data_IF_741693534985
#
_entry.id   IF_741693534985
#
_cell.length_a   1.000
_cell.length_b   1.000
_cell.length_c   1.000
_cell.angle_alpha   90.00
_cell.angle_beta   90.00
_cell.angle_gamma   90.00
#
_symmetry.space_group_name_H-M   'P 1'
#
loop_
_entity.id
_entity.type
_entity.pdbx_description
1 polymer ?
#
# COMPACT_ATOMS: atom_id res chain seq x y z
N UNK A 1 2.48 0.30 -11.97
CA UNK A 1 1.81 0.13 -10.94
C UNK A 1 1.86 0.70 -9.78
N UNK A 2 1.30 2.01 -9.45
CA UNK A 2 2.26 2.41 -8.52
C UNK A 2 1.78 1.92 -7.05
N UNK A 3 2.34 2.12 -6.24
CA UNK A 3 3.10 1.30 -4.97
C UNK A 3 1.97 1.75 -3.84
N UNK A 4 1.38 2.95 -3.77
CA UNK A 4 0.55 3.50 -3.27
C UNK A 4 -1.35 2.93 -3.54
N UNK A 5 -1.23 2.24 -4.85
CA UNK A 5 -2.62 1.79 -5.43
C UNK A 5 -2.52 0.45 -5.36
N UNK A 6 -1.51 0.11 -4.70
CA UNK A 6 -1.19 -1.95 -4.46
C UNK A 6 -1.81 -1.98 -3.00
N UNK A 7 -1.32 -1.20 -2.45
CA UNK A 7 -1.76 -0.70 -1.11
C UNK A 7 -3.08 -0.61 -0.76
N UNK A 8 -3.88 0.22 -1.26
CA UNK A 8 -5.00 0.77 -1.67
C UNK A 8 -5.83 -0.67 -2.63
N UNK A 9 -5.39 -1.25 -2.76
CA UNK A 9 -6.29 -2.51 -4.11
C UNK A 9 -6.19 -3.97 -2.40
N UNK A 10 -5.13 -3.89 -1.75
CA UNK A 10 -4.96 -4.82 -0.45
C UNK A 10 -6.52 -4.31 0.86
N UNK A 11 -6.14 -3.12 0.91
CA UNK A 11 -7.31 -2.84 1.71
C UNK A 11 -8.44 -2.87 1.10
N UNK A 12 -9.00 -2.69 0.00
CA UNK A 12 -10.54 -3.11 -0.81
C UNK A 12 -10.80 -4.13 -0.85
N UNK A 13 -10.02 -5.03 -0.60
CA UNK A 13 -9.85 -6.55 -0.90
C UNK A 13 -9.90 -7.20 0.42
N UNK A 14 -9.63 -6.72 1.60
CA UNK A 14 -10.24 -6.84 2.94
C UNK A 14 -11.64 -5.96 3.74
N UNK A 15 -11.81 -5.33 2.64
CA UNK A 15 -13.03 -4.91 2.75
C UNK A 15 -12.93 -3.55 4.03
N UNK A 16 -11.88 -3.38 4.61
CA UNK A 16 -11.27 -1.98 5.30
C UNK A 16 -11.73 -0.72 4.62
N UNK A 17 -11.68 -0.71 2.90
CA UNK A 17 -12.34 0.62 2.17
C UNK A 17 -13.12 0.61 1.22
N UNK A 18 -14.03 1.23 1.00
CA UNK A 18 -14.81 0.96 -0.54
C UNK A 18 -14.32 1.30 -1.38
N UNK A 19 -13.44 2.46 -1.68
CA UNK A 19 -12.60 3.40 -2.52
C UNK A 19 -11.65 3.37 -2.61
N UNK A 20 -11.23 3.21 -3.56
CA UNK A 20 -9.98 3.06 -4.04
C UNK A 20 -9.02 4.96 -3.17
N UNK A 21 -9.51 6.27 -3.88
CA UNK A 21 -9.06 6.82 -3.74
C UNK A 21 -8.79 7.72 -1.75
N UNK A 22 -10.16 6.94 -0.66
CA UNK A 22 -10.28 7.04 0.33
C UNK A 22 -8.96 6.49 0.74
N UNK A 23 -8.84 4.76 0.00
CA UNK A 23 -7.31 3.97 0.75
C UNK A 23 -6.14 5.05 0.19
N UNK A 24 -5.95 5.42 -0.65
CA UNK A 24 -4.73 5.78 -1.14
C UNK A 24 -4.74 7.13 -0.08
N UNK A 25 -5.51 8.42 0.06
CA UNK A 25 -5.50 9.52 0.65
C UNK A 25 -5.26 8.94 2.02
N UNK A 26 -5.64 7.57 2.69
CA UNK A 26 -5.37 7.34 4.11
C UNK A 26 -4.20 6.71 4.26
N UNK A 27 -3.22 5.86 3.41
CA UNK A 27 -2.34 5.58 3.22
C UNK A 27 -1.26 6.96 2.79
N UNK A 28 -1.68 8.15 1.99
CA UNK A 28 -0.55 9.14 2.25
C UNK A 28 -0.36 9.79 3.53
N UNK A 29 -1.52 9.87 4.21
CA UNK A 29 -1.32 10.40 5.77
C UNK A 29 -0.47 9.57 6.49
N UNK A 30 -0.62 8.33 6.93
CA UNK A 30 -0.16 7.65 7.66
C UNK A 30 1.51 7.09 7.03
N UNK A 31 1.76 7.61 5.83
CA UNK A 31 3.22 7.49 5.31
C UNK A 31 3.36 9.03 5.97
N UNK A 32 2.96 10.42 5.98
CA UNK A 32 3.73 11.50 6.37
C UNK A 32 3.32 11.23 7.80
N UNK A 33 2.33 10.81 8.57
CA UNK A 33 2.64 10.77 10.01
C UNK A 33 3.80 9.71 10.39
N UNK A 34 4.36 8.62 9.39
CA UNK A 34 5.12 7.93 10.19
C UNK A 34 6.89 8.00 9.32
N UNK A 35 6.88 8.49 8.58
CA UNK A 35 8.00 8.57 7.53
C UNK A 35 8.08 10.03 7.32
N UNK A 36 8.22 11.10 8.11
CA UNK A 36 7.68 12.28 8.01
C UNK A 36 9.50 12.92 7.03
N UNK A 37 10.45 12.04 7.68
CA UNK A 37 11.14 12.36 6.75
C UNK A 37 12.11 11.60 5.27
N UNK A 38 11.24 10.85 5.13
CA UNK A 38 11.24 10.54 3.67
C UNK A 38 10.02 11.17 2.62
N UNK A 39 10.34 11.36 1.03
CA UNK A 39 9.23 11.82 0.13
C UNK A 39 8.10 10.64 -0.15
N UNK A 40 6.92 11.08 -0.05
CA UNK A 40 5.94 9.72 -0.12
C UNK A 40 5.79 9.27 -2.30
N UNK A 41 6.55 10.94 -2.63
CA UNK A 41 6.62 10.97 -3.94
C UNK A 41 7.57 9.91 -4.08
N UNK A 42 8.93 10.03 -4.10
CA UNK A 42 10.06 8.93 -4.23
C UNK A 42 9.73 7.87 -3.83
N UNK A 43 9.17 7.67 -2.66
CA UNK A 43 8.54 5.99 -2.12
C UNK A 43 7.99 5.26 -3.03
N UNK A 44 6.57 6.34 -3.94
CA UNK A 44 5.68 6.01 -4.46
C UNK A 44 5.96 5.97 -6.05
N UNK A 45 7.32 4.84 -6.01
CA UNK A 45 7.34 4.29 -7.41
C UNK A 45 6.51 3.52 -7.97
N UNK A 46 6.96 2.70 -9.42
CA UNK A 46 5.86 1.94 -10.12
C UNK A 46 6.58 0.47 -9.69
N UNK A 47 5.95 -0.43 -9.72
CA UNK A 47 5.90 -1.90 -9.58
C UNK A 47 5.63 -2.39 -10.72
N UNK A 48 6.34 -3.52 -11.29
CA UNK A 48 5.57 -4.54 -11.67
C UNK A 48 4.23 -4.87 -11.40
N UNK A 49 3.42 -5.19 -12.82
CA UNK A 49 2.14 -5.83 -12.51
C UNK A 49 2.15 -7.20 -11.59
N UNK A 50 3.18 -8.17 -11.76
CA UNK A 50 3.22 -9.30 -11.58
C UNK A 50 3.48 -9.43 -10.12
N UNK A 51 5.02 -8.31 -9.79
CA UNK A 51 5.31 -8.20 -8.25
C UNK A 51 3.95 -8.02 -7.23
N UNK A 52 3.00 -6.52 -8.05
CA UNK A 52 1.90 -6.34 -7.67
C UNK A 52 0.95 -7.06 -7.15
N UNK A 53 0.52 -8.36 -8.40
CA UNK A 53 -0.49 -9.10 -8.05
C UNK A 53 -0.22 -9.75 -7.10
N UNK A 54 1.10 -10.38 -6.72
CA UNK A 54 1.91 -11.08 -6.20
C UNK A 54 1.52 -10.84 -4.58
N UNK A 55 2.18 -9.56 -4.32
CA UNK A 55 2.02 -8.67 -3.04
C UNK A 55 0.16 -9.02 -2.61
N UNK A 56 -0.17 -8.02 -3.52
CA UNK A 56 -1.89 -8.32 -3.07
C UNK A 56 -2.44 -9.61 -2.65
N UNK A 57 -1.89 -10.88 -3.48
CA UNK A 57 -2.36 -12.29 -2.84
C UNK A 57 -1.79 -12.67 -1.69
N UNK A 58 -0.36 -11.80 -1.55
CA UNK A 58 -0.36 -12.75 -0.51
C UNK A 58 -0.52 -11.86 1.01
N UNK A 59 -0.85 -10.89 0.55
CA UNK A 59 -1.58 -9.79 1.44
C UNK A 59 -3.40 -10.44 2.21
N UNK A 60 -3.53 -10.25 0.93
CA UNK A 60 -5.16 -11.06 1.33
C UNK A 60 -5.59 -12.26 1.83
N UNK A 61 -4.51 -13.33 1.76
CA UNK A 61 -4.45 -13.84 3.03
C UNK A 61 -4.28 -13.95 4.59
N UNK A 62 -4.08 -13.04 4.50
CA UNK A 62 -3.20 -12.21 6.15
C UNK A 62 -4.68 -12.00 6.81
N UNK A 63 -4.97 -12.15 8.07
CA UNK A 63 -6.22 -11.88 8.61
C UNK A 63 -6.36 -10.05 9.24
N UNK A 64 -4.86 -9.67 9.12
CA UNK A 64 -4.74 -8.39 9.45
C UNK A 64 -3.72 -7.57 9.00
N UNK A 65 -4.33 -6.49 7.87
CA UNK A 65 -3.91 -5.81 7.15
C UNK A 65 -3.23 -4.26 7.95
N UNK A 66 -2.02 -4.56 7.90
CA UNK A 66 -1.47 -2.81 8.67
C UNK A 66 -0.71 -2.05 7.32
N UNK A 67 -1.12 -1.08 7.38
CA UNK A 67 -0.81 -0.04 5.64
C UNK A 67 0.50 0.07 6.23
N UNK A 68 1.24 0.56 7.75
CA UNK A 68 2.45 0.42 8.07
C UNK A 68 3.28 -0.11 7.58
N UNK A 69 3.01 -2.28 7.96
CA UNK A 69 3.85 -3.04 7.48
C UNK A 69 3.86 -3.10 5.80
N UNK A 70 3.18 -2.80 5.15
CA UNK A 70 2.52 -2.69 3.53
C UNK A 70 3.82 -2.15 3.39
N UNK A 71 3.60 -0.83 3.85
CA UNK A 71 4.66 0.02 3.15
C UNK A 71 6.17 -0.18 3.40
N UNK A 72 6.10 -0.68 4.60
CA UNK A 72 8.21 -1.08 4.70
C UNK A 72 8.36 -2.33 3.88
N UNK A 73 7.22 -3.34 3.93
CA UNK A 73 7.19 -4.30 2.62
C UNK A 73 7.58 -3.98 1.17
N UNK A 74 6.62 -2.82 0.92
CA UNK A 74 6.83 -2.62 -0.21
C UNK A 74 8.20 -1.51 -0.90
N UNK A 75 8.71 -1.20 0.20
CA UNK A 75 10.21 -0.63 0.33
C UNK A 75 11.27 -1.11 -0.48
N UNK A 76 11.22 -2.61 -0.32
CA UNK A 76 12.39 -3.53 -0.76
C UNK A 76 11.80 -4.17 -1.78
N UNK A 77 10.78 -3.61 -2.77
CA UNK A 77 10.83 -4.13 -3.89
C UNK A 77 10.73 -2.97 -4.96
#
# INVERSE_FOLDING_TARGET
>A
MKKVSVIAQCLINEKSFNEMSEAESRIKQIFGLQYADHSFDEWNTEVSLLSAKRFISVVANSSKVRIRALIQELWHY
#
